data_IF_943956657062
#
_entry.id   IF_943956657062
#
_cell.length_a   1.000
_cell.length_b   1.000
_cell.length_c   1.000
_cell.angle_alpha   90.00
_cell.angle_beta   90.00
_cell.angle_gamma   90.00
#
_symmetry.space_group_name_H-M   'P 1'
#
loop_
_entity.id
_entity.type
_entity.pdbx_description
1 polymer ?
#
# COMPACT_ATOMS: atom_id res chain seq x y z
N UNK A 1 -48.44 29.12 26.77
CA UNK A 1 -47.63 27.67 27.77
C UNK A 1 -46.80 26.76 26.86
N UNK A 2 -45.46 26.88 27.27
CA UNK A 2 -44.52 26.62 26.70
C UNK A 2 -44.34 25.22 26.39
N UNK A 3 -44.82 24.42 25.33
CA UNK A 3 -44.34 22.88 25.13
C UNK A 3 -42.52 22.60 24.46
N UNK A 4 -42.01 22.13 25.58
CA UNK A 4 -40.76 22.03 25.21
C UNK A 4 -40.13 21.14 24.51
N UNK A 5 -39.43 21.15 23.42
CA UNK A 5 -38.69 20.32 22.37
C UNK A 5 -37.87 19.28 23.08
N UNK A 6 -37.73 17.98 22.37
CA UNK A 6 -37.03 17.24 22.89
C UNK A 6 -35.95 17.34 22.53
N UNK A 7 -34.57 17.46 23.49
CA UNK A 7 -32.87 17.34 23.13
C UNK A 7 -32.48 15.96 22.59
N UNK A 8 -32.19 16.60 21.41
CA UNK A 8 -31.20 15.33 21.00
C UNK A 8 -29.75 14.72 21.71
N UNK A 9 -29.97 15.20 22.53
CA UNK A 9 -28.54 14.59 23.30
C UNK A 9 -28.41 13.34 23.82
N UNK A 10 -28.86 12.11 22.92
CA UNK A 10 -28.66 10.54 23.56
C UNK A 10 -27.89 9.84 22.67
N UNK A 11 -27.75 10.80 21.42
CA UNK A 11 -27.05 9.91 20.11
C UNK A 11 -25.51 9.95 20.02
N UNK A 12 -24.95 10.49 20.78
CA UNK A 12 -23.25 10.90 20.87
C UNK A 12 -22.45 9.57 21.40
N UNK A 13 -22.78 9.46 23.20
CA UNK A 13 -22.56 8.28 23.60
C UNK A 13 -22.05 6.86 23.08
N UNK A 14 -23.52 6.56 22.28
CA UNK A 14 -23.61 5.56 21.75
C UNK A 14 -22.25 4.86 20.61
N UNK A 15 -22.26 6.03 19.82
CA UNK A 15 -21.40 5.73 18.36
C UNK A 15 -20.01 5.82 19.14
N UNK A 16 -19.69 6.83 20.57
CA UNK A 16 -18.10 6.57 21.24
C UNK A 16 -18.12 4.92 21.69
N UNK A 17 -18.99 4.39 22.45
CA UNK A 17 -18.62 3.17 22.83
C UNK A 17 -19.02 2.21 21.40
N UNK A 18 -19.09 2.30 20.46
CA UNK A 18 -19.34 1.16 19.56
C UNK A 18 -17.85 1.40 18.71
N UNK A 19 -17.35 3.20 18.67
CA UNK A 19 -15.91 3.01 18.09
C UNK A 19 -14.65 2.23 19.13
N UNK A 20 -15.42 2.38 20.24
CA UNK A 20 -13.81 1.91 21.56
C UNK A 20 -13.78 0.58 21.31
N UNK A 21 -14.94 -0.35 21.42
CA UNK A 21 -15.01 -1.50 20.92
C UNK A 21 -14.47 -1.72 19.70
N UNK A 22 -14.05 -1.40 18.48
CA UNK A 22 -13.52 -1.95 17.52
C UNK A 22 -11.96 -1.44 18.13
N UNK A 23 -11.22 -2.91 18.34
CA UNK A 23 -9.93 -2.58 18.23
C UNK A 23 -9.23 -2.87 16.92
N UNK A 24 -9.58 -1.85 16.15
CA UNK A 24 -9.29 -1.38 14.56
C UNK A 24 -7.37 -0.69 15.26
N UNK A 25 -6.49 -0.85 15.09
CA UNK A 25 -5.53 -0.06 15.35
C UNK A 25 -5.69 0.76 14.05
N UNK A 26 -5.97 2.34 13.71
CA UNK A 26 -5.62 3.20 12.69
C UNK A 26 -4.42 3.17 12.80
N UNK A 27 -3.36 2.56 11.59
CA UNK A 27 -2.04 2.90 11.51
C UNK A 27 -2.07 4.06 10.80
N UNK A 28 -3.04 4.86 9.91
CA UNK A 28 -2.53 5.78 9.27
C UNK A 28 -4.11 6.48 8.64
N UNK A 29 -4.10 8.15 8.30
CA UNK A 29 -4.60 8.44 7.12
C UNK A 29 -4.19 8.90 6.09
N UNK A 30 -4.38 8.49 4.57
CA UNK A 30 -3.82 8.49 3.43
C UNK A 30 -4.68 8.54 2.27
N UNK A 31 -4.42 9.87 1.28
CA UNK A 31 -5.19 10.41 0.34
C UNK A 31 -4.39 9.28 -0.92
N UNK A 32 -5.62 8.76 -1.56
CA UNK A 32 -4.86 7.75 -2.77
C UNK A 32 -4.97 9.37 -4.06
N UNK A 33 -3.54 9.30 -3.97
CA UNK A 33 -3.33 10.12 -5.28
C UNK A 33 -2.82 9.43 -6.56
N UNK A 34 -3.81 10.23 -7.66
CA UNK A 34 -3.80 9.30 -9.41
C UNK A 34 -2.02 9.71 -9.87
N UNK A 35 -1.61 8.91 -9.96
CA UNK A 35 0.37 9.22 -10.35
C UNK A 35 0.27 9.43 -11.65
N UNK A 36 -0.86 9.38 -12.44
CA UNK A 36 -0.79 9.66 -13.66
C UNK A 36 -1.38 11.78 -13.64
N UNK A 37 -1.75 11.67 -12.68
CA UNK A 37 -2.26 13.45 -12.73
C UNK A 37 -0.98 13.90 -12.05
N UNK A 38 -0.29 13.25 -11.40
CA UNK A 38 1.40 13.91 -11.05
C UNK A 38 2.59 13.47 -12.05
N UNK A 39 2.08 13.10 -13.52
CA UNK A 39 2.71 13.04 -14.62
C UNK A 39 3.49 11.64 -14.60
N UNK A 40 3.33 10.56 -13.77
CA UNK A 40 3.87 9.61 -13.44
C UNK A 40 2.85 8.68 -14.16
N UNK A 41 3.54 8.47 -16.09
CA UNK A 41 2.38 7.57 -16.60
C UNK A 41 2.60 6.24 -16.94
N UNK A 42 3.75 5.77 -16.47
CA UNK A 42 3.96 4.48 -16.30
C UNK A 42 4.56 3.60 -15.06
N UNK A 43 4.04 2.47 -14.52
CA UNK A 43 3.66 2.35 -13.54
C UNK A 43 4.32 0.87 -13.45
N UNK A 44 5.34 -0.05 -13.01
CA UNK A 44 6.07 -1.35 -13.38
C UNK A 44 5.99 -1.75 -11.89
N UNK A 45 6.06 -3.36 -11.72
CA UNK A 45 6.46 -4.53 -10.92
C UNK A 45 8.20 -4.76 -11.57
N UNK A 46 9.12 -4.69 -10.21
CA UNK A 46 10.58 -4.86 -10.64
C UNK A 46 10.31 -6.40 -9.62
N UNK A 47 10.89 -7.82 -9.90
CA UNK A 47 11.40 -8.27 -8.85
C UNK A 47 12.74 -8.53 -9.12
N UNK A 48 13.40 -8.35 -7.56
CA UNK A 48 14.82 -8.21 -7.58
C UNK A 48 15.74 -9.29 -6.78
N UNK A 49 16.44 -9.58 -7.21
CA UNK A 49 17.52 -10.46 -6.68
C UNK A 49 18.95 -10.23 -6.53
N UNK A 50 18.93 -10.14 -5.22
CA UNK A 50 20.54 -9.43 -4.70
C UNK A 50 21.35 -10.10 -5.16
N UNK A 51 22.76 -9.91 -5.74
CA UNK A 51 23.66 -10.65 -5.81
C UNK A 51 23.83 -11.15 -4.39
N UNK A 52 24.74 -12.27 -3.92
CA UNK A 52 25.45 -12.89 -2.93
C UNK A 52 25.70 -11.75 -2.14
N UNK A 53 25.32 -11.84 -0.56
CA UNK A 53 26.02 -10.60 0.06
C UNK A 53 25.61 -9.20 -0.07
N UNK A 54 25.12 -9.03 -0.83
CA UNK A 54 24.36 -7.59 -1.10
C UNK A 54 22.70 -7.68 -0.71
N UNK A 55 21.76 -8.36 -0.08
CA UNK A 55 20.72 -8.43 0.76
C UNK A 55 20.56 -6.60 1.31
N UNK A 56 21.17 -6.59 2.31
CA UNK A 56 20.71 -5.65 3.08
C UNK A 56 21.19 -4.06 2.28
N UNK A 57 22.12 -4.05 1.63
CA UNK A 57 22.63 -3.15 0.66
C UNK A 57 20.98 -2.89 -0.46
N UNK A 58 20.96 -3.64 -0.93
CA UNK A 58 19.68 -3.62 -2.02
C UNK A 58 18.37 -2.99 -1.09
N UNK A 59 18.20 -3.83 -0.11
CA UNK A 59 17.05 -2.92 0.91
C UNK A 59 17.35 -1.90 1.27
N UNK A 60 18.40 -1.28 1.38
CA UNK A 60 18.57 -0.18 2.03
C UNK A 60 18.54 1.48 0.20
N UNK A 61 19.26 0.31 -0.42
CA UNK A 61 18.77 0.90 -1.73
C UNK A 61 17.34 1.28 -2.32
N UNK A 62 16.53 0.63 -1.87
CA UNK A 62 15.08 0.16 -2.48
C UNK A 62 14.38 0.97 -1.73
N UNK A 63 14.30 0.77 -0.55
CA UNK A 63 14.09 2.29 0.83
C UNK A 63 14.27 4.24 0.08
N UNK A 64 15.25 3.86 -0.52
CA UNK A 64 15.85 5.92 -0.58
C UNK A 64 15.39 5.75 -1.82
N UNK A 65 14.87 4.99 -3.12
CA UNK A 65 14.54 5.30 -4.38
C UNK A 65 13.13 5.66 -4.30
N UNK A 66 13.00 7.12 -4.60
CA UNK A 66 11.03 7.55 -4.77
C UNK A 66 10.30 7.66 -5.29
N UNK A 67 10.87 6.49 -6.34
CA UNK A 67 9.91 5.56 -7.73
C UNK A 67 9.38 4.78 -7.25
N UNK A 68 9.79 4.36 -6.37
CA UNK A 68 9.28 2.83 -5.51
C UNK A 68 8.75 3.24 -4.22
N UNK A 69 7.31 2.70 -4.22
CA UNK A 69 5.74 3.02 -3.91
C UNK A 69 5.86 2.08 -2.66
N UNK A 70 5.74 0.91 -3.05
CA UNK A 70 5.47 -0.55 -2.24
C UNK A 70 6.69 -1.17 -2.79
N UNK A 71 7.37 -1.85 -1.72
CA UNK A 71 8.49 -3.33 -1.64
C UNK A 71 7.98 -4.04 -0.21
N UNK A 72 8.02 -5.75 -1.05
CA UNK A 72 7.81 -6.69 -0.32
C UNK A 72 8.68 -7.90 0.27
N UNK A 73 9.51 -8.04 1.02
CA UNK A 73 10.60 -9.04 0.95
C UNK A 73 9.65 -10.31 0.56
N UNK A 74 10.00 -11.08 -0.29
CA UNK A 74 9.04 -12.34 -0.10
C UNK A 74 9.93 -13.53 -0.27
N UNK A 75 8.92 -14.59 -0.20
CA UNK A 75 9.19 -16.19 -0.40
C UNK A 75 9.74 -16.47 -1.87
N UNK A 76 10.61 -17.43 -2.26
CA UNK A 76 10.72 -17.47 -4.05
C UNK A 76 11.97 -17.42 -4.37
N UNK A 77 11.97 -17.40 -5.63
CA UNK A 77 13.11 -17.50 -6.35
C UNK A 77 14.05 -16.05 -6.68
N UNK A 78 12.83 -15.05 -6.23
CA UNK A 78 13.30 -13.35 -5.70
C UNK A 78 13.31 -13.16 -4.45
N UNK A 79 14.43 -12.06 -3.87
CA UNK A 79 14.27 -11.72 -2.62
C UNK A 79 13.22 -10.54 -2.63
N UNK A 80 13.13 -9.85 -3.30
CA UNK A 80 12.46 -8.45 -3.14
C UNK A 80 10.79 -8.31 -4.58
N UNK A 81 9.91 -7.90 -4.12
CA UNK A 81 9.64 -7.56 -5.50
C UNK A 81 8.67 -5.93 -5.14
N UNK A 82 8.86 -5.05 -5.63
CA UNK A 82 8.42 -3.53 -6.06
C UNK A 82 7.79 -2.99 -6.71
N UNK A 83 6.62 -2.08 -6.49
CA UNK A 83 6.17 -1.64 -7.08
C UNK A 83 6.69 0.00 -8.10
N UNK A 84 6.90 0.42 -8.78
CA UNK A 84 7.39 1.61 -9.37
C UNK A 84 6.76 2.62 -10.10
N UNK A 85 6.30 3.76 -9.52
CA UNK A 85 5.54 4.83 -10.90
C UNK A 85 6.81 5.47 -11.03
N UNK A 86 7.01 6.02 -12.70
CA UNK A 86 7.56 6.65 -13.50
C UNK A 86 6.83 7.39 -14.36
N UNK A 87 7.42 8.85 -14.80
CA UNK A 87 7.22 9.12 -15.93
C UNK A 87 7.38 8.44 -17.49
N UNK A 88 8.11 7.83 -17.57
CA UNK A 88 8.56 7.06 -19.10
C UNK A 88 9.35 5.92 -18.77
N UNK A 89 9.30 5.66 -19.82
CA UNK A 89 10.48 3.90 -20.15
C UNK A 89 12.24 4.53 -19.99
N UNK A 90 12.07 5.53 -20.27
CA UNK A 90 13.59 6.03 -20.28
C UNK A 90 13.87 6.32 -18.27
N UNK A 91 13.26 6.80 -17.95
CA UNK A 91 13.32 7.08 -16.65
C UNK A 91 13.08 5.23 -15.70
N UNK A 92 12.57 4.44 -16.29
CA UNK A 92 12.37 3.32 -15.59
C UNK A 92 13.95 2.24 -16.15
N UNK A 93 14.72 2.63 -17.00
CA UNK A 93 15.87 2.41 -17.33
C UNK A 93 17.24 2.93 -16.51
N UNK A 94 16.64 4.18 -15.98
CA UNK A 94 17.75 4.81 -14.64
C UNK A 94 17.54 3.93 -13.77
N UNK A 95 16.46 3.96 -13.22
CA UNK A 95 15.66 3.39 -11.62
C UNK A 95 16.71 2.27 -11.85
N UNK A 96 16.25 0.64 -13.30
CA UNK A 96 17.26 -0.52 -13.22
C UNK A 96 18.58 0.00 -13.12
N UNK A 97 19.33 0.70 -13.95
CA UNK A 97 20.78 0.92 -13.87
C UNK A 97 21.66 1.35 -12.60
N UNK A 98 20.57 1.80 -11.74
CA UNK A 98 20.86 2.42 -10.26
C UNK A 98 20.89 0.59 -9.11
N UNK A 99 19.75 -0.25 -9.73
CA UNK A 99 19.57 -1.50 -8.65
C UNK A 99 20.86 -2.98 -9.76
N UNK A 100 21.29 -2.63 -10.85
CA UNK A 100 21.65 -3.47 -11.40
C UNK A 100 23.08 -4.14 -10.75
N UNK A 101 23.56 -2.59 -10.35
CA UNK A 101 25.20 -3.03 -9.34
C UNK A 101 25.33 -4.14 -8.27
N UNK A 102 23.99 -4.19 -8.09
CA UNK A 102 23.93 -4.92 -7.09
C UNK A 102 23.06 -6.53 -7.00
N UNK A 103 22.28 -6.27 -7.64
CA UNK A 103 21.29 -7.13 -8.04
C UNK A 103 20.63 -7.23 -9.53
N UNK A 104 20.13 -8.54 -9.67
CA UNK A 104 19.11 -8.97 -10.84
C UNK A 104 17.96 -8.29 -10.76
N UNK A 105 17.47 -7.71 -12.10
CA UNK A 105 15.97 -7.56 -12.37
C UNK A 105 15.56 -7.97 -12.87
N UNK A 106 13.80 -8.45 -12.76
CA UNK A 106 12.64 -8.87 -14.19
C UNK A 106 12.06 -7.76 -13.34
N UNK A 107 11.12 -7.21 -14.83
CA UNK A 107 10.67 -5.91 -14.79
C UNK A 107 9.19 -5.98 -15.90
N UNK A 108 8.05 -5.93 -15.08
CA UNK A 108 6.84 -6.09 -15.92
C UNK A 108 6.26 -5.03 -15.87
N UNK A 109 5.57 -4.24 -16.79
CA UNK A 109 4.97 -2.69 -17.35
C UNK A 109 3.43 -3.12 -16.92
N UNK A 110 3.18 -2.35 -16.38
CA UNK A 110 1.52 -2.51 -15.51
C UNK A 110 0.61 -1.95 -16.81
N UNK A 111 0.26 -2.94 -17.31
CA UNK A 111 -0.97 -2.30 -18.49
C UNK A 111 -2.04 -2.01 -17.96
N UNK A 112 -2.93 -2.64 -17.14
CA UNK A 112 -4.34 -1.99 -16.56
C UNK A 112 -4.32 -3.09 -15.24
N UNK A 113 -4.94 -2.52 -14.20
CA UNK A 113 -5.35 -2.79 -13.12
C UNK A 113 -6.84 -3.32 -12.87
N UNK A 114 -7.36 -4.26 -13.01
CA UNK A 114 -8.63 -4.84 -13.25
C UNK A 114 -8.99 -5.06 -11.95
N UNK A 115 -8.37 -5.39 -10.50
CA UNK A 115 -8.72 -4.55 -9.31
C UNK A 115 -7.98 -4.18 -9.09
N UNK A 116 -8.56 -3.14 -8.26
CA UNK A 116 -7.68 -1.71 -7.72
C UNK A 116 -6.81 -2.46 -6.15
N UNK A 117 -5.83 -1.37 -6.00
CA UNK A 117 -5.80 -1.97 -4.28
C UNK A 117 -6.12 -1.84 -3.32
N UNK A 118 -7.25 -2.04 -2.45
CA UNK A 118 -8.27 -2.37 -1.53
C UNK A 118 -7.65 -3.11 -0.48
N UNK A 119 -8.37 -2.30 1.07
CA UNK A 119 -8.50 -3.11 2.25
C UNK A 119 -9.04 -4.55 2.20
N UNK A 120 -8.16 -5.13 2.56
CA UNK A 120 -9.08 -6.94 2.88
C UNK A 120 -10.32 -6.36 3.84
N UNK A 121 -11.66 -7.03 3.02
CA UNK A 121 -12.96 -7.73 3.56
C UNK A 121 -12.51 -7.66 4.98
N UNK A 122 -13.62 -6.63 5.48
CA UNK A 122 -13.63 -6.94 7.51
C UNK A 122 -14.86 -7.59 7.81
N UNK A 123 -14.74 -8.80 8.01
CA UNK A 123 -15.38 -9.56 9.08
C UNK A 123 -16.11 -8.80 9.72
N UNK A 124 -17.05 -8.13 10.27
CA UNK A 124 -17.68 -7.50 11.54
C UNK A 124 -18.92 -8.68 11.74
N UNK A 125 -19.03 -9.77 11.82
CA UNK A 125 -20.45 -10.35 12.14
C UNK A 125 -20.46 -11.82 12.66
N UNK A 126 -20.62 -11.54 13.89
CA UNK A 126 -21.10 -12.53 15.18
C UNK A 126 -20.90 -14.06 15.02
N UNK A 127 -19.27 -14.10 16.14
CA UNK A 127 -19.51 -15.75 16.82
C UNK A 127 -20.65 -15.70 18.14
N UNK A 128 -21.63 -16.09 17.56
CA UNK A 128 -22.73 -16.31 18.53
C UNK A 128 -24.30 -16.59 18.19
N UNK A 129 -24.11 -18.21 18.15
CA UNK A 129 -25.74 -18.60 17.90
C UNK A 129 -25.46 -19.85 17.67
N UNK A 130 -25.80 -20.96 19.03
CA UNK A 130 -26.21 -22.05 19.67
C UNK A 130 -26.86 -22.71 18.72
N UNK A 131 -26.59 -23.95 18.63
CA UNK A 131 -26.91 -25.31 18.30
C UNK A 131 -26.64 -26.37 18.81
#
# INVERSE_FOLDING_TARGET
>A
MTSAMPSISWRVGIWASMIAAMRVAVAGRTVRVNARALGLSLTAWLRIRPIPGQLQRVAELLKGLPEITECDRITGDDCFIARAHLASVEHLERLIDEIIPYAMTNTAIVQSSPVEHRLPPWSGSEVGGTR
#
